data_IF_395037375127
#
_entry.id   IF_395037375127
#
_cell.length_a   1.000
_cell.length_b   1.000
_cell.length_c   1.000
_cell.angle_alpha   90.00
_cell.angle_beta   90.00
_cell.angle_gamma   90.00
#
_symmetry.space_group_name_H-M   'P 1'
#
loop_
_entity.id
_entity.type
_entity.pdbx_description
1 polymer ?
#
# COMPACT_ATOMS: atom_id res chain seq x y z
N UNK A 1 -40.76 -4.90 -1.71
CA UNK A 1 -40.89 -3.58 -0.95
C UNK A 1 -39.87 -3.37 -0.38
N UNK A 2 -39.37 -1.81 -0.28
CA UNK A 2 -38.33 -0.60 -0.04
C UNK A 2 -37.29 -0.86 1.15
N UNK A 3 -36.03 -1.66 1.27
CA UNK A 3 -35.32 -1.41 1.82
C UNK A 3 -34.66 -0.18 2.40
N UNK A 4 -35.20 1.08 3.27
CA UNK A 4 -34.74 2.70 3.14
C UNK A 4 -33.60 2.21 3.60
N UNK A 5 -32.34 2.76 3.03
CA UNK A 5 -30.99 3.50 3.67
C UNK A 5 -31.45 4.24 4.24
N UNK A 6 -30.79 3.77 5.87
CA UNK A 6 -30.55 4.81 7.23
C UNK A 6 -29.40 5.97 6.81
N UNK A 7 -29.86 6.67 5.68
CA UNK A 7 -28.64 7.46 5.37
C UNK A 7 -28.92 9.20 5.55
N UNK A 8 -30.11 9.76 5.35
CA UNK A 8 -30.79 10.86 5.35
C UNK A 8 -31.94 10.79 7.14
N UNK A 9 -32.05 11.62 7.50
CA UNK A 9 -33.24 11.84 8.21
C UNK A 9 -33.61 13.45 8.00
N UNK A 10 -35.25 13.04 7.23
CA UNK A 10 -35.91 14.29 6.82
C UNK A 10 -35.03 15.00 5.41
N UNK A 11 -34.66 14.17 4.60
CA UNK A 11 -33.83 14.44 3.16
C UNK A 11 -32.60 15.33 3.45
N UNK A 12 -31.94 15.11 4.66
CA UNK A 12 -30.66 15.48 4.99
C UNK A 12 -29.91 14.82 5.59
N UNK A 13 -28.16 15.31 5.09
CA UNK A 13 -27.31 14.10 5.67
C UNK A 13 -27.20 14.69 6.98
N UNK A 14 -26.60 14.26 8.03
CA UNK A 14 -26.32 14.73 9.44
C UNK A 14 -24.90 13.46 9.51
N UNK A 15 -23.52 14.26 10.30
CA UNK A 15 -22.68 13.87 10.73
C UNK A 15 -23.05 14.10 12.27
N UNK A 16 -21.88 12.72 13.02
CA UNK A 16 -21.11 13.17 14.17
C UNK A 16 -20.29 14.04 14.61
N UNK A 17 -20.33 14.77 15.48
CA UNK A 17 -19.39 15.74 15.74
C UNK A 17 -19.10 15.69 16.94
N UNK A 18 -17.88 14.82 17.74
CA UNK A 18 -18.32 14.45 19.35
C UNK A 18 -19.96 14.13 19.65
N UNK A 19 -19.99 14.83 20.93
CA UNK A 19 -21.48 14.50 21.54
C UNK A 19 -22.92 14.90 20.43
N UNK A 20 -22.16 15.38 19.56
CA UNK A 20 -23.47 16.56 18.61
C UNK A 20 -23.80 15.98 17.26
N UNK A 21 -24.85 16.17 16.77
CA UNK A 21 -25.34 15.23 15.60
C UNK A 21 -25.22 16.59 14.50
N UNK A 22 -24.59 16.96 14.22
CA UNK A 22 -24.21 18.29 13.33
C UNK A 22 -25.34 18.13 11.52
N UNK A 23 -25.46 18.92 11.02
CA UNK A 23 -26.36 18.30 9.42
C UNK A 23 -24.71 18.75 8.87
N UNK A 24 -24.60 17.97 7.73
CA UNK A 24 -23.50 18.10 6.74
C UNK A 24 -23.66 18.82 5.91
N UNK A 25 -22.78 19.54 5.14
CA UNK A 25 -22.84 20.45 3.88
C UNK A 25 -22.37 19.58 2.72
N UNK A 26 -24.19 20.11 2.05
CA UNK A 26 -24.16 19.26 0.67
C UNK A 26 -22.74 18.93 0.03
N UNK A 27 -21.93 19.68 -0.20
CA UNK A 27 -20.27 19.57 -0.99
C UNK A 27 -19.74 18.38 -0.15
N UNK A 28 -19.88 18.09 1.33
CA UNK A 28 -19.59 17.11 2.22
C UNK A 28 -19.96 16.06 1.94
N UNK A 29 -21.22 15.95 1.68
CA UNK A 29 -21.93 14.45 1.45
C UNK A 29 -21.99 14.33 0.26
N UNK A 30 -21.58 15.27 -0.87
CA UNK A 30 -21.45 15.00 -2.02
C UNK A 30 -20.43 14.34 -2.27
N UNK A 31 -18.97 14.81 -1.98
CA UNK A 31 -17.43 14.23 -1.74
C UNK A 31 -17.76 12.91 -1.40
N UNK A 32 -18.61 12.46 -0.14
CA UNK A 32 -18.52 11.21 0.83
C UNK A 32 -19.44 10.33 -0.29
N UNK A 33 -20.66 10.22 -1.01
CA UNK A 33 -21.01 9.75 -2.16
C UNK A 33 -20.20 9.14 -2.67
N UNK A 34 -19.39 10.24 -3.29
CA UNK A 34 -17.97 10.58 -4.55
C UNK A 34 -17.43 8.87 -3.94
N UNK A 35 -16.58 9.32 -3.05
CA UNK A 35 -15.92 8.13 -2.24
C UNK A 35 -16.28 7.33 -1.75
N UNK A 36 -17.74 7.00 -1.48
CA UNK A 36 -18.43 5.55 -1.24
C UNK A 36 -18.66 4.80 -3.08
N UNK A 37 -19.07 5.58 -3.95
CA UNK A 37 -19.28 4.99 -5.52
C UNK A 37 -17.77 4.76 -6.10
N UNK A 38 -16.95 5.31 -5.49
CA UNK A 38 -15.33 4.70 -6.66
C UNK A 38 -15.03 3.63 -5.48
N UNK A 39 -15.07 2.51 -6.42
CA UNK A 39 -13.97 1.03 -6.08
C UNK A 39 -12.84 2.02 -5.19
N UNK A 40 -12.09 1.34 -4.88
CA UNK A 40 -10.62 2.12 -3.82
C UNK A 40 -9.84 1.38 -5.73
N UNK A 41 -8.47 2.27 -5.47
CA UNK A 41 -7.60 2.55 -6.36
C UNK A 41 -7.32 0.58 -6.68
N UNK A 42 -7.56 0.16 -5.70
CA UNK A 42 -6.56 -1.33 -6.39
C UNK A 42 -7.37 -2.46 -6.49
N UNK A 43 -8.79 -1.99 -6.33
CA UNK A 43 -9.87 -2.72 -6.94
C UNK A 43 -10.38 -2.28 -8.20
N UNK A 44 -10.02 -1.47 -9.09
CA UNK A 44 -10.56 -1.09 -10.20
C UNK A 44 -9.76 -1.94 -11.51
N UNK A 45 -10.77 -2.15 -12.21
CA UNK A 45 -10.40 -3.12 -13.44
C UNK A 45 -9.83 -2.28 -14.27
N UNK A 46 -8.56 -3.61 -14.99
CA UNK A 46 -7.51 -3.03 -16.12
C UNK A 46 -7.86 -3.95 -17.30
N UNK A 47 -8.84 -3.67 -18.03
CA UNK A 47 -9.25 -4.29 -19.34
C UNK A 47 -7.88 -4.48 -20.25
N UNK A 48 -7.18 -3.70 -20.25
CA UNK A 48 -6.20 -3.54 -21.26
C UNK A 48 -4.77 -4.80 -20.33
N UNK A 49 -4.80 -4.88 -19.43
CA UNK A 49 -4.05 -6.04 -18.68
C UNK A 49 -4.41 -7.88 -19.14
N UNK A 50 -3.35 -8.37 -19.19
CA UNK A 50 -3.48 -9.64 -19.08
C UNK A 50 -2.98 -10.94 -18.32
N UNK A 51 -2.80 -11.88 -18.70
CA UNK A 51 -2.44 -12.68 -17.92
C UNK A 51 -0.84 -12.61 -18.24
N UNK A 52 -0.60 -12.64 -19.24
CA UNK A 52 0.91 -12.75 -20.01
C UNK A 52 1.95 -11.31 -18.98
N UNK A 53 0.93 -10.25 -18.76
CA UNK A 53 1.33 -8.79 -18.02
C UNK A 53 1.85 -9.49 -16.30
N UNK A 54 1.33 -10.74 -15.71
CA UNK A 54 1.80 -11.35 -14.39
C UNK A 54 2.89 -12.33 -14.51
N UNK A 55 3.60 -12.28 -13.33
CA UNK A 55 4.63 -12.89 -13.21
C UNK A 55 4.07 -14.18 -12.30
N UNK A 56 3.96 -15.44 -13.11
CA UNK A 56 3.01 -16.28 -11.86
C UNK A 56 3.79 -17.25 -11.39
N UNK A 57 5.44 -17.01 -11.53
CA UNK A 57 6.21 -17.67 -10.20
C UNK A 57 5.97 -16.77 -9.45
N UNK A 58 5.63 -15.60 -9.06
CA UNK A 58 5.60 -14.78 -7.77
C UNK A 58 4.07 -14.84 -7.16
N UNK A 59 2.93 -15.28 -8.13
CA UNK A 59 1.96 -15.82 -7.19
C UNK A 59 1.91 -16.72 -6.22
N UNK A 60 2.51 -17.86 -7.51
CA UNK A 60 2.69 -19.33 -6.68
C UNK A 60 3.73 -19.10 -5.10
N UNK A 61 4.43 -18.20 -5.30
CA UNK A 61 5.52 -17.92 -4.12
C UNK A 61 4.81 -17.56 -3.04
N UNK A 62 3.98 -16.19 -3.15
CA UNK A 62 3.16 -15.49 -2.49
C UNK A 62 1.77 -16.93 -2.11
N UNK A 63 1.27 -17.33 -2.94
CA UNK A 63 0.60 -18.96 -2.17
C UNK A 63 0.62 -19.05 -1.54
N UNK A 64 1.96 -20.10 -1.78
CA UNK A 64 2.88 -20.64 -0.78
C UNK A 64 2.72 -20.19 0.88
N UNK A 65 3.42 -18.98 0.63
CA UNK A 65 3.85 -18.40 2.29
C UNK A 65 2.46 -18.05 2.60
N UNK A 66 1.33 -17.46 2.20
CA UNK A 66 -0.19 -17.71 2.67
C UNK A 66 -0.51 -18.49 3.33
N UNK A 67 -0.78 -19.97 2.68
CA UNK A 67 -0.74 -21.14 3.17
C UNK A 67 0.48 -21.50 4.25
N UNK A 68 1.40 -21.11 4.34
CA UNK A 68 2.32 -21.87 5.65
C UNK A 68 2.24 -20.82 6.91
N UNK A 69 2.15 -18.97 6.51
CA UNK A 69 2.27 -18.15 7.35
C UNK A 69 0.55 -18.00 8.12
N UNK A 70 -0.17 -17.75 7.08
CA UNK A 70 -1.46 -17.69 7.53
C UNK A 70 -2.59 -18.76 7.47
N UNK A 71 -2.34 -20.07 6.93
CA UNK A 71 -2.86 -21.21 7.18
C UNK A 71 -4.18 -21.06 6.34
N UNK A 72 -4.07 -20.14 4.90
CA UNK A 72 -5.05 -19.54 4.05
C UNK A 72 -4.78 -20.62 2.98
N UNK A 73 -6.08 -21.66 2.73
CA UNK A 73 -5.76 -22.34 1.84
C UNK A 73 -5.68 -22.12 0.03
N UNK A 74 -4.53 -22.76 -0.37
CA UNK A 74 -4.41 -21.87 -2.04
C UNK A 74 -3.73 -23.59 -2.59
N UNK A 75 -4.76 -23.55 -3.90
CA UNK A 75 -5.02 -24.58 -4.33
C UNK A 75 -3.49 -24.52 -5.78
N UNK A 76 -2.17 -24.60 -5.19
CA UNK A 76 -1.20 -24.47 -6.17
C UNK A 76 -1.12 -25.30 -7.37
N UNK A 77 -2.10 -26.40 -7.54
CA UNK A 77 -2.46 -26.99 -8.85
C UNK A 77 -3.57 -25.92 -9.74
N UNK A 78 -3.99 -25.36 -8.95
CA UNK A 78 -5.23 -24.62 -10.04
C UNK A 78 -4.74 -23.56 -11.08
N UNK A 79 -5.64 -23.55 -12.03
CA UNK A 79 -5.13 -22.48 -13.17
C UNK A 79 -4.65 -20.72 -12.51
N UNK A 80 -3.62 -20.61 -12.99
CA UNK A 80 -3.29 -18.68 -12.59
C UNK A 80 -4.63 -17.79 -12.78
N UNK A 81 -5.47 -17.93 -13.15
CA UNK A 81 -6.65 -17.36 -13.70
C UNK A 81 -7.69 -17.36 -12.14
N UNK A 82 -7.66 -18.60 -12.06
CA UNK A 82 -8.50 -19.15 -10.63
C UNK A 82 -7.91 -18.91 -9.29
N UNK A 83 -6.95 -19.06 -9.37
CA UNK A 83 -6.25 -17.95 -8.05
C UNK A 83 -6.20 -17.01 -8.13
N UNK A 84 -6.18 -15.93 -9.03
CA UNK A 84 -6.28 -14.29 -9.19
C UNK A 84 -7.87 -14.47 -8.56
N UNK A 85 -8.63 -14.78 -9.23
CA UNK A 85 -10.52 -14.71 -8.81
C UNK A 85 -10.71 -14.56 -7.31
N UNK A 86 -9.84 -16.19 -6.96
CA UNK A 86 -10.38 -16.30 -4.93
C UNK A 86 -9.11 -15.64 -4.71
N UNK A 87 -8.15 -14.52 -4.98
CA UNK A 87 -7.87 -13.38 -3.86
C UNK A 87 -8.89 -12.31 -4.61
N UNK A 88 -9.37 -12.48 -5.15
CA UNK A 88 -10.38 -10.82 -5.37
C UNK A 88 -10.00 -10.11 -6.38
N UNK A 89 -8.27 -10.41 -6.85
CA UNK A 89 -7.82 -9.19 -7.94
C UNK A 89 -7.90 -9.46 -9.17
N UNK A 90 -8.87 -10.38 -9.55
CA UNK A 90 -9.32 -10.74 -11.02
C UNK A 90 -11.07 -11.14 -11.00
N UNK A 91 -11.45 -11.02 -12.30
CA UNK A 91 -13.00 -11.10 -12.32
C UNK A 91 -12.99 -11.74 -13.54
N UNK A 92 -14.40 -12.41 -13.83
CA UNK A 92 -15.07 -12.79 -15.17
C UNK A 92 -15.72 -11.16 -16.11
N UNK A 93 -15.58 -10.91 -17.11
CA UNK A 93 -16.44 -9.83 -18.01
C UNK A 93 -16.55 -10.30 -18.78
N UNK A 94 -18.06 -11.04 -19.96
CA UNK A 94 -18.21 -11.22 -20.82
C UNK A 94 -17.57 -12.49 -21.68
N UNK A 95 -16.93 -13.38 -20.45
CA UNK A 95 -16.34 -14.20 -20.89
C UNK A 95 -14.86 -14.31 -21.10
N UNK A 96 -13.97 -13.18 -20.77
CA UNK A 96 -12.83 -12.75 -20.32
C UNK A 96 -12.35 -12.36 -19.02
N UNK A 97 -10.86 -12.78 -18.69
CA UNK A 97 -10.52 -12.06 -17.23
C UNK A 97 -9.92 -11.44 -17.63
N UNK A 98 -10.75 -10.27 -16.39
CA UNK A 98 -10.15 -9.17 -16.06
C UNK A 98 -9.30 -8.53 -15.22
N UNK A 99 -8.23 -8.31 -14.79
CA UNK A 99 -7.50 -7.59 -14.23
C UNK A 99 -7.38 -6.74 -13.05
N UNK A 100 -7.67 -6.64 -11.66
CA UNK A 100 -7.23 -5.65 -10.95
C UNK A 100 -6.19 -4.58 -11.06
N UNK A 101 -5.56 -3.37 -10.65
CA UNK A 101 -4.70 -2.73 -10.06
C UNK A 101 -3.81 -3.66 -9.40
N UNK A 102 -4.66 -4.13 -8.31
CA UNK A 102 -3.84 -4.87 -7.53
C UNK A 102 -3.08 -6.16 -8.18
N UNK A 103 -3.46 -6.65 -8.94
CA UNK A 103 -3.33 -7.86 -9.50
C UNK A 103 -1.54 -7.56 -10.20
N UNK A 104 -1.79 -6.61 -10.76
CA UNK A 104 -0.27 -5.43 -11.54
C UNK A 104 0.63 -4.97 -10.41
N UNK A 105 0.22 -4.47 -9.19
CA UNK A 105 1.37 -4.15 -8.09
C UNK A 105 1.29 -5.23 -7.32
N UNK A 106 1.00 -6.06 -7.19
CA UNK A 106 1.20 -7.39 -6.44
C UNK A 106 2.36 -8.07 -7.48
N UNK A 107 1.88 -8.63 -8.61
CA UNK A 107 2.00 -10.41 -9.50
C UNK A 107 2.53 -9.61 -10.78
N UNK A 108 2.54 -8.18 -11.27
CA UNK A 108 2.91 -7.92 -12.32
C UNK A 108 4.31 -7.70 -12.63
N UNK A 109 4.84 -8.33 -13.59
CA UNK A 109 6.16 -7.96 -14.51
C UNK A 109 6.24 -6.30 -15.08
N UNK A 110 5.76 -5.70 -15.19
CA UNK A 110 6.23 -4.09 -15.17
C UNK A 110 4.80 -3.40 -14.76
N UNK A 111 4.76 -3.21 -13.94
CA UNK A 111 3.59 -2.30 -13.43
C UNK A 111 3.17 -0.97 -13.66
N UNK A 112 4.28 -0.32 -13.64
CA UNK A 112 4.77 0.84 -14.54
C UNK A 112 4.37 1.13 -15.83
N UNK A 113 3.78 0.21 -16.67
CA UNK A 113 3.23 0.21 -18.06
C UNK A 113 1.99 0.71 -17.68
N UNK A 114 1.49 0.56 -16.99
CA UNK A 114 -0.41 0.30 -16.87
C UNK A 114 -0.43 1.84 -15.72
N UNK A 115 0.68 1.96 -14.52
CA UNK A 115 0.86 2.71 -13.34
C UNK A 115 1.95 3.94 -13.63
N UNK A 116 2.22 4.79 -14.42
CA UNK A 116 3.60 4.88 -14.33
C UNK A 116 4.17 5.95 -13.26
N UNK A 117 3.41 6.36 -12.21
CA UNK A 117 4.08 7.47 -11.52
C UNK A 117 3.67 6.30 -9.96
N UNK A 118 3.72 4.60 -9.90
CA UNK A 118 3.88 4.11 -8.68
C UNK A 118 5.36 3.27 -8.61
N UNK A 119 5.55 4.30 -8.04
CA UNK A 119 7.49 3.96 -7.34
C UNK A 119 7.55 4.41 -5.95
N UNK A 120 8.80 4.13 -5.75
CA UNK A 120 9.21 4.53 -3.99
C UNK A 120 10.36 5.24 -4.45
N UNK A 121 10.79 6.87 -4.22
CA UNK A 121 11.83 7.59 -4.27
C UNK A 121 12.72 7.45 -2.58
N UNK A 122 13.81 6.96 -2.81
CA UNK A 122 14.31 7.22 -1.61
C UNK A 122 15.99 7.86 -1.91
N UNK A 123 16.14 8.65 -0.95
CA UNK A 123 17.04 9.30 -0.82
C UNK A 123 18.27 9.79 0.74
N UNK A 124 19.45 9.22 0.30
CA UNK A 124 20.08 9.90 1.62
C UNK A 124 20.91 10.95 1.46
N UNK A 125 20.61 12.25 2.79
CA UNK A 125 21.20 12.83 2.74
C UNK A 125 22.45 13.48 3.53
N UNK A 126 23.18 14.15 3.41
CA UNK A 126 24.40 14.65 4.47
C UNK A 126 23.93 15.84 4.91
N UNK A 127 23.95 15.08 6.46
CA UNK A 127 23.14 15.66 7.84
C UNK A 127 21.72 15.79 7.59
N UNK A 128 21.03 16.65 8.31
CA UNK A 128 19.82 16.97 8.53
C UNK A 128 19.02 17.73 7.75
N UNK A 129 19.49 18.24 6.62
CA UNK A 129 18.53 19.07 5.35
C UNK A 129 18.39 18.54 4.34
N UNK A 130 17.14 18.26 3.31
CA UNK A 130 16.82 17.98 1.83
C UNK A 130 17.94 19.03 0.80
N UNK A 131 19.25 18.68 1.17
CA UNK A 131 20.12 20.08 0.14
C UNK A 131 20.95 19.24 -0.68
N UNK A 132 21.78 18.35 -0.10
CA UNK A 132 22.59 17.68 -0.23
C UNK A 132 22.56 15.94 -0.29
N UNK A 133 22.17 15.06 -1.37
CA UNK A 133 22.32 13.71 -1.43
C UNK A 133 23.26 13.35 -1.56
N UNK A 134 23.53 12.12 -0.82
CA UNK A 134 25.03 11.52 -1.38
C UNK A 134 24.71 10.20 -1.73
N UNK A 135 23.62 9.55 -1.84
CA UNK A 135 22.84 8.08 -2.40
C UNK A 135 21.30 8.42 -3.02
N UNK A 136 20.92 7.76 -3.84
CA UNK A 136 19.55 7.90 -4.68
C UNK A 136 19.59 6.85 -5.22
N UNK A 137 17.81 6.27 -4.70
CA UNK A 137 17.52 5.09 -5.60
C UNK A 137 15.66 5.50 -5.97
N UNK A 138 15.36 5.17 -7.28
CA UNK A 138 14.15 4.95 -7.36
C UNK A 138 13.66 3.70 -7.48
N UNK A 139 13.25 3.01 -6.55
CA UNK A 139 12.58 1.70 -6.57
C UNK A 139 11.06 1.58 -7.38
N UNK A 140 11.17 0.51 -8.93
CA UNK A 140 9.94 0.09 -9.41
C UNK A 140 9.88 -1.15 -9.23
N UNK A 141 8.60 -1.57 -9.99
CA UNK A 141 8.10 -2.99 -10.13
C UNK A 141 7.04 -2.97 -9.08
N UNK A 142 6.87 -4.40 -8.60
CA UNK A 142 5.76 -4.69 -7.55
C UNK A 142 5.76 -3.69 -6.04
N UNK A 143 4.89 -4.06 -5.77
CA UNK A 143 5.03 -3.26 -4.11
C UNK A 143 5.86 -3.84 -3.32
N UNK A 144 6.03 -5.39 -3.28
CA UNK A 144 7.12 -6.59 -2.44
C UNK A 144 8.50 -5.77 -2.71
N UNK A 145 8.88 -5.67 -4.33
CA UNK A 145 9.98 -5.82 -4.78
C UNK A 145 10.83 -4.27 -4.35
N UNK A 146 9.72 -2.93 -4.37
CA UNK A 146 10.38 -1.80 -4.22
C UNK A 146 10.13 -1.77 -2.89
N UNK A 147 9.81 -2.63 -1.92
CA UNK A 147 10.01 -2.62 -0.19
C UNK A 147 11.48 -3.52 0.13
N UNK A 148 11.86 -4.30 -0.68
CA UNK A 148 12.87 -5.39 -0.86
C UNK A 148 14.03 -4.16 -1.03
N UNK A 149 14.07 -3.15 -2.04
CA UNK A 149 14.80 -2.55 -2.32
C UNK A 149 15.29 -1.19 -1.80
N UNK A 150 14.05 -0.50 -1.17
CA UNK A 150 14.06 0.18 0.14
C UNK A 150 14.48 -0.41 1.33
N UNK A 151 14.85 -1.74 1.64
CA UNK A 151 14.95 -1.93 2.72
C UNK A 151 16.40 -1.99 2.16
N UNK A 152 17.07 -2.63 1.31
CA UNK A 152 18.52 -2.92 0.80
C UNK A 152 19.51 -1.70 0.91
N UNK A 153 18.85 -0.44 -0.04
CA UNK A 153 19.06 0.94 0.20
C UNK A 153 19.55 1.38 1.65
N UNK A 154 17.98 1.65 2.47
CA UNK A 154 18.20 1.72 3.77
C UNK A 154 19.59 0.75 4.76
N UNK A 155 19.44 -0.36 4.65
CA UNK A 155 21.07 -1.01 5.14
C UNK A 155 21.71 -1.07 4.67
N UNK A 156 22.39 -0.49 3.33
CA UNK A 156 23.77 -0.11 3.06
C UNK A 156 24.18 1.42 3.53
N UNK A 157 22.81 2.19 3.55
CA UNK A 157 23.53 3.90 3.99
C UNK A 157 22.68 4.03 5.28
N UNK A 158 22.96 3.05 6.33
CA UNK A 158 22.65 3.36 7.67
C UNK A 158 23.97 2.44 8.29
N UNK A 159 24.72 3.19 9.36
CA UNK A 159 25.24 2.78 10.43
C UNK A 159 25.22 1.30 10.95
N UNK A 160 25.68 0.34 11.34
CA UNK A 160 25.75 -1.24 11.49
C UNK A 160 27.17 -1.23 12.60
N UNK A 161 27.13 -0.56 13.61
CA UNK A 161 28.20 -0.98 14.70
C UNK A 161 28.35 -2.70 14.96
N UNK A 162 29.60 -3.33 15.61
CA UNK A 162 29.83 -4.68 15.63
C UNK A 162 30.43 -4.64 17.41
N UNK A 163 29.31 -5.11 18.35
CA UNK A 163 30.17 -5.31 19.65
C UNK A 163 30.36 -6.84 20.10
N UNK A 164 31.29 -7.16 20.47
CA UNK A 164 31.83 -8.29 20.85
C UNK A 164 31.55 -8.67 22.31
N UNK A 165 31.26 -9.97 22.71
CA UNK A 165 30.93 -9.88 24.15
C UNK A 165 31.31 -11.69 24.33
N UNK A 166 32.53 -11.65 25.07
CA UNK A 166 33.25 -13.00 24.70
C UNK A 166 33.51 -13.27 23.38
N UNK A 167 33.30 -14.28 23.24
CA UNK A 167 33.20 -14.74 21.55
C UNK A 167 32.39 -14.79 20.60
N UNK A 168 31.00 -13.96 21.07
CA UNK A 168 30.51 -13.10 20.42
C UNK A 168 30.26 -12.07 19.39
N UNK A 169 30.02 -11.94 18.19
CA UNK A 169 29.69 -10.99 17.85
C UNK A 169 28.56 -10.71 17.76
N UNK A 170 28.27 -9.65 18.08
CA UNK A 170 26.58 -8.90 17.66
C UNK A 170 26.53 -7.96 17.06
N UNK A 171 25.77 -7.85 16.34
CA UNK A 171 25.34 -6.22 15.06
C UNK A 171 24.62 -5.80 15.58
N UNK A 172 24.81 -4.30 15.66
CA UNK A 172 24.02 -3.31 16.31
C UNK A 172 23.29 -2.37 15.52
N UNK A 173 22.83 -2.29 14.86
CA UNK A 173 21.73 -1.65 14.06
C UNK A 173 21.35 -0.23 14.53
N UNK A 174 21.66 0.86 13.29
CA UNK A 174 21.11 2.19 13.96
C UNK A 174 19.85 2.10 13.71
N UNK A 175 19.01 1.44 13.03
CA UNK A 175 17.41 1.50 13.15
C UNK A 175 16.97 -0.08 13.20
N UNK A 176 15.65 0.06 13.87
CA UNK A 176 15.25 -0.85 13.88
C UNK A 176 14.78 -1.61 12.45
N UNK A 177 15.37 -2.37 11.51
CA UNK A 177 14.99 -2.80 9.92
C UNK A 177 13.44 -3.73 9.62
N UNK A 178 13.05 -3.86 11.06
CA UNK A 178 11.40 -4.64 10.96
C UNK A 178 10.47 -3.60 10.70
N UNK A 179 11.27 -2.40 11.69
CA UNK A 179 9.92 -0.96 12.04
C UNK A 179 9.89 0.05 10.46
N UNK A 180 11.26 -0.27 9.83
CA UNK A 180 11.43 1.06 9.16
C UNK A 180 11.02 -0.11 7.75
N UNK A 181 11.22 -1.24 7.39
CA UNK A 181 10.25 -1.83 6.65
C UNK A 181 8.30 -1.41 6.43
N UNK A 182 8.00 -1.87 7.66
CA UNK A 182 6.48 -1.94 7.92
C UNK A 182 6.17 -0.23 8.02
N UNK A 183 6.97 0.60 7.97
CA UNK A 183 6.42 2.28 8.06
C UNK A 183 6.64 2.33 6.38
N UNK A 184 7.42 1.87 5.46
CA UNK A 184 7.61 1.74 4.07
C UNK A 184 6.30 0.93 3.16
N UNK A 185 5.94 -0.10 3.91
CA UNK A 185 4.63 -0.75 3.90
C UNK A 185 3.56 -0.53 3.93
N UNK A 186 3.28 0.19 5.11
CA UNK A 186 2.31 1.05 5.29
C UNK A 186 2.41 2.39 4.08
N UNK A 187 3.14 2.81 4.16
CA UNK A 187 3.29 3.94 3.16
C UNK A 187 2.59 3.46 1.63
N UNK A 188 3.29 2.30 0.84
CA UNK A 188 2.85 1.88 -0.27
C UNK A 188 1.39 1.79 -0.30
N UNK A 189 1.33 0.51 0.89
CA UNK A 189 -0.21 -0.47 0.92
C UNK A 189 -1.15 0.62 0.87
N UNK A 190 -1.24 1.96 1.93
CA UNK A 190 -2.35 2.99 2.25
C UNK A 190 -1.82 4.16 1.48
N UNK A 191 -1.16 3.76 0.61
CA UNK A 191 -0.46 5.46 -0.47
C UNK A 191 -2.07 6.03 -1.49
N UNK A 192 -2.15 7.39 -1.30
CA UNK A 192 -3.64 7.78 -2.12
C UNK A 192 -3.28 7.40 -3.96
N UNK A 193 -3.75 6.39 -4.37
CA UNK A 193 -3.39 6.18 -6.09
C UNK A 193 -3.51 6.55 -7.18
N UNK A 194 -4.83 7.87 -6.52
CA UNK A 194 -5.65 8.64 -7.63
C UNK A 194 -4.73 9.74 -7.82
N UNK A 195 -3.80 10.28 -6.77
CA UNK A 195 -2.46 11.20 -6.81
C UNK A 195 -1.43 10.89 -7.52
N UNK A 196 -1.69 10.61 -9.22
CA UNK A 196 -0.68 10.25 -9.90
C UNK A 196 0.20 11.26 -9.88
N UNK A 197 0.54 12.24 -9.29
CA UNK A 197 1.59 13.63 -9.58
C UNK A 197 2.64 13.71 -8.37
N UNK A 198 2.71 12.40 -7.52
CA UNK A 198 3.04 12.09 -6.25
C UNK A 198 3.74 11.07 -6.08
N UNK A 199 4.92 10.86 -5.77
CA UNK A 199 5.32 8.73 -5.07
C UNK A 199 5.49 9.33 -3.69
N UNK A 200 5.44 7.96 -3.46
CA UNK A 200 6.44 7.72 -1.76
C UNK A 200 7.59 7.53 -1.89
N UNK A 201 7.86 9.07 -0.58
CA UNK A 201 9.03 9.34 -0.38
C UNK A 201 9.91 8.94 1.55
N UNK A 202 11.24 8.15 0.61
CA UNK A 202 11.78 8.10 1.92
C UNK A 202 13.23 8.64 2.07
N UNK A 203 12.91 9.66 2.77
CA UNK A 203 14.67 10.29 3.17
C UNK A 203 15.25 9.40 4.12
N UNK A 204 16.45 9.31 4.34
CA UNK A 204 17.45 8.80 5.00
C UNK A 204 18.43 10.35 5.51
N UNK A 205 18.16 10.63 6.63
CA UNK A 205 19.26 12.04 7.13
C UNK A 205 20.46 11.35 8.06
N UNK A 206 21.09 11.87 9.04
CA UNK A 206 22.12 11.80 9.71
C UNK A 206 21.66 11.55 10.93
N UNK A 207 20.44 12.02 11.37
CA UNK A 207 19.81 11.34 12.71
C UNK A 207 18.23 10.80 12.67
N UNK A 208 17.30 10.90 11.22
CA UNK A 208 16.47 10.39 11.02
C UNK A 208 16.34 9.65 10.10
N UNK A 209 15.06 8.24 9.74
CA UNK A 209 14.41 8.18 8.36
C UNK A 209 12.87 8.60 8.71
N UNK A 210 12.49 9.92 7.35
CA UNK A 210 11.00 10.47 7.19
C UNK A 210 10.60 9.44 6.10
N UNK A 211 9.60 8.75 6.37
CA UNK A 211 8.55 8.24 5.53
C UNK A 211 7.59 8.82 4.72
N UNK A 212 7.11 9.73 3.41
CA UNK A 212 6.44 10.80 3.22
C UNK A 212 5.39 9.65 2.25
N UNK A 213 3.99 9.46 2.22
CA UNK A 213 3.23 8.81 1.52
C UNK A 213 1.92 10.20 0.75
N UNK A 214 1.89 9.96 -0.43
CA UNK A 214 0.09 10.77 -0.68
C UNK A 214 -0.64 10.20 -0.31
N UNK A 215 -1.50 11.20 0.01
CA UNK A 215 -2.57 11.15 0.75
C UNK A 215 -2.93 11.59 2.25
N UNK A 216 -4.03 11.63 2.89
CA UNK A 216 -4.96 11.91 4.16
C UNK A 216 -5.21 10.47 4.81
N UNK A 217 -5.02 10.56 6.06
CA UNK A 217 -5.70 9.41 6.95
C UNK A 217 -7.37 9.17 6.31
N UNK A 218 -7.02 7.88 6.01
CA UNK A 218 -8.70 7.40 5.70
C UNK A 218 -9.48 7.45 6.73
N UNK A 219 -10.92 7.89 6.60
CA UNK A 219 -11.60 8.30 7.36
C UNK A 219 -12.04 7.20 7.45
N UNK A 220 -12.67 6.87 9.13
CA UNK A 220 -12.33 8.11 10.61
C UNK A 220 -11.43 7.96 11.14
N UNK A 221 -10.80 7.48 10.79
CA UNK A 221 -8.77 7.48 11.54
C UNK A 221 -8.57 9.18 11.78
N UNK A 222 -7.96 9.80 13.31
CA UNK A 222 -7.27 10.82 13.35
C UNK A 222 -6.21 10.23 14.13
N UNK A 223 -5.10 11.76 13.95
CA UNK A 223 -4.56 11.44 14.49
C UNK A 223 -4.09 11.03 16.12
N UNK A 224 -4.91 11.00 16.76
CA UNK A 224 -5.37 10.43 17.81
C UNK A 224 -5.71 9.03 18.02
N UNK A 225 -6.62 8.74 17.30
CA UNK A 225 -6.62 7.44 17.09
C UNK A 225 -6.11 6.08 16.35
N UNK A 226 -5.21 6.73 16.18
CA UNK A 226 -3.76 5.93 15.12
C UNK A 226 -2.92 4.97 15.97
N UNK A 227 -3.12 4.02 15.37
CA UNK A 227 -2.40 2.94 16.18
C UNK A 227 -3.60 2.02 17.21
N UNK A 228 -4.90 2.50 17.12
CA UNK A 228 -6.16 1.96 18.10
C UNK A 228 -6.82 1.88 16.59
N UNK A 229 -7.48 2.14 16.25
CA UNK A 229 -7.76 1.67 15.06
C UNK A 229 -7.30 1.79 13.78
N UNK A 230 -7.80 1.02 12.92
CA UNK A 230 -7.60 0.41 11.66
C UNK A 230 -8.55 1.04 10.26
N UNK A 231 -8.35 1.53 9.46
CA UNK A 231 -8.53 1.99 8.12
C UNK A 231 -7.76 1.72 7.12
N UNK A 232 -8.46 0.89 6.15
CA UNK A 232 -7.74 0.20 4.80
C UNK A 232 -8.28 1.46 3.62
N UNK A 233 -7.48 1.81 2.94
CA UNK A 233 -7.68 2.53 1.63
C UNK A 233 -7.33 1.91 0.76
N UNK A 234 -6.57 0.85 0.53
CA UNK A 234 -6.34 -0.33 -0.23
C UNK A 234 -6.46 -1.51 -0.14
N UNK A 235 -7.54 -2.01 -0.07
CA UNK A 235 -7.79 -3.35 1.08
C UNK A 235 -7.43 -4.57 -0.02
N UNK A 236 -7.07 -4.79 -1.31
CA UNK A 236 -6.69 -6.25 -1.68
C UNK A 236 -5.62 -6.21 -1.64
N UNK A 237 -4.80 -4.56 -1.11
CA UNK A 237 -3.19 -4.21 -1.06
C UNK A 237 -2.91 -5.13 0.10
N UNK A 238 -3.69 -4.25 0.88
CA UNK A 238 -2.94 -4.71 2.91
C UNK A 238 -3.43 -5.40 3.01
#
# INVERSE_FOLDING_TARGET
>A
MSGRSRQLAFGRAFKRVGAVTAQMDRAEYERLLLVRRQLPFDGRELPEATLADLEGARLRWYLQRATQERGIPADLAAPLAENLKRLGVAAERDGRLVLTTAALLLFGKQPQRFLPYTMVRIARFQGTTPLNFIDRLDCFGTLPEMIDEAERFIKRNTRVAAKITGFERREITEYPYPAVREAIANAVAHRDYDRADVEVRVSVFSDRIEVQSPGRLPAPLTLDTLGEEYALRNRQIA
#
